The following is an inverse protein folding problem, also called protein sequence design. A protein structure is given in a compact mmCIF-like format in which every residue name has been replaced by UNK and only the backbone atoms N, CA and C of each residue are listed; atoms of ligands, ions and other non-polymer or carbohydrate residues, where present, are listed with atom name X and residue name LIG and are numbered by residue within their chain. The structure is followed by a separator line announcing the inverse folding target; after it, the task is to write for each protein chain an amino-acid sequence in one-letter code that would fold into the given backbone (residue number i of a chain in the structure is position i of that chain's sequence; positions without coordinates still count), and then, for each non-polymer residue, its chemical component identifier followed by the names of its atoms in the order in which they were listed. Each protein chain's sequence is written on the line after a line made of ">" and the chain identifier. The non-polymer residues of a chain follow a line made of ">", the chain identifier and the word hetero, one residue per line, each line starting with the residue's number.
data_IF_646053846906
#
_entry.id   IF_646053846906
#
_cell.length_a   1.000
_cell.length_b   1.000
_cell.length_c   1.000
_cell.angle_alpha   90.00
_cell.angle_beta   90.00
_cell.angle_gamma   90.00
#
_symmetry.space_group_name_H-M   'P 1'
#
loop_
_entity.id
_entity.type
_entity.pdbx_description
1 polymer ?
#
# COMPACT_ATOMS: atom_id res chain seq x y z
N UNK A 1 -25.28 -3.63 20.60
CA UNK A 1 -24.43 -2.52 21.64
C UNK A 1 -24.50 -1.28 20.47
N UNK A 2 -24.83 0.00 20.94
CA UNK A 2 -24.90 1.46 20.20
C UNK A 2 -23.57 2.07 19.90
N UNK A 3 -22.66 2.05 18.95
CA UNK A 3 -21.88 2.48 18.65
C UNK A 3 -21.83 3.56 17.31
N UNK A 4 -22.26 5.24 18.24
CA UNK A 4 -21.60 6.37 17.06
C UNK A 4 -22.16 6.13 15.57
N UNK A 5 -22.79 5.44 15.08
CA UNK A 5 -22.79 6.00 13.43
C UNK A 5 -23.94 6.53 13.22
N UNK A 6 -24.63 7.23 13.48
CA UNK A 6 -26.28 8.08 13.63
C UNK A 6 -25.65 9.74 13.48
N UNK A 7 -24.60 10.37 13.45
CA UNK A 7 -24.35 11.29 14.72
C UNK A 7 -23.51 12.64 13.85
N UNK A 8 -23.37 12.23 12.43
CA UNK A 8 -23.07 13.84 11.47
C UNK A 8 -24.01 13.22 10.50
N UNK A 9 -25.65 13.73 10.67
CA UNK A 9 -26.36 13.71 9.41
C UNK A 9 -26.53 15.10 8.98
N UNK A 10 -25.33 16.24 9.46
CA UNK A 10 -25.28 17.85 9.17
C UNK A 10 -24.45 17.73 7.98
N UNK A 11 -23.70 17.24 7.55
CA UNK A 11 -22.50 17.01 5.97
C UNK A 11 -23.34 16.84 5.14
N UNK A 12 -24.79 16.57 4.77
CA UNK A 12 -25.26 15.54 3.88
C UNK A 12 -26.11 16.20 2.94
N UNK A 13 -26.50 17.93 3.23
CA UNK A 13 -27.79 18.21 2.39
C UNK A 13 -26.56 18.74 0.93
N UNK A 14 -26.61 17.95 0.15
CA UNK A 14 -25.89 17.98 -1.34
C UNK A 14 -25.01 17.13 -1.84
N UNK A 15 -24.63 16.00 -1.22
CA UNK A 15 -23.25 15.06 -1.34
C UNK A 15 -24.23 13.78 -2.41
N UNK A 16 -23.84 13.14 -3.27
CA UNK A 16 -24.10 12.31 -3.93
C UNK A 16 -24.35 10.59 -3.15
N UNK A 17 -25.57 10.12 -3.13
CA UNK A 17 -25.33 9.07 -2.69
C UNK A 17 -24.22 8.25 -2.86
N UNK A 18 -23.35 8.51 -4.17
CA UNK A 18 -22.24 7.17 -4.43
C UNK A 18 -20.99 7.88 -3.53
N UNK A 19 -20.93 9.44 -3.38
CA UNK A 19 -19.89 9.62 -2.30
C UNK A 19 -19.84 9.43 -0.99
N UNK A 20 -21.28 9.78 -0.62
CA UNK A 20 -21.44 8.79 0.71
C UNK A 20 -21.33 7.55 0.87
N UNK A 21 -21.41 6.94 -0.03
CA UNK A 21 -20.93 5.37 0.16
C UNK A 21 -19.62 5.28 0.22
N UNK A 22 -18.96 6.06 -0.81
CA UNK A 22 -17.35 6.28 -0.69
C UNK A 22 -16.66 6.51 0.85
N UNK A 23 -17.00 7.62 0.86
CA UNK A 23 -16.33 7.71 2.17
C UNK A 23 -16.74 6.94 3.64
N UNK A 24 -17.97 6.65 3.35
CA UNK A 24 -18.00 6.00 4.49
C UNK A 24 -17.33 4.31 4.56
N UNK A 25 -17.62 3.42 3.49
CA UNK A 25 -16.21 2.41 3.01
C UNK A 25 -14.77 2.44 3.64
N UNK A 26 -14.63 3.92 3.18
CA UNK A 26 -13.13 4.15 2.98
C UNK A 26 -12.87 4.14 4.84
N UNK A 27 -13.29 4.97 5.36
CA UNK A 27 -13.12 5.29 6.93
C UNK A 27 -13.85 3.69 7.55
N UNK A 28 -14.55 3.38 6.84
CA UNK A 28 -14.47 1.67 7.54
C UNK A 28 -13.22 1.11 7.72
N UNK A 29 -13.05 0.60 6.39
CA UNK A 29 -11.61 0.35 5.82
C UNK A 29 -10.22 0.51 6.79
N UNK A 30 -10.66 2.06 6.95
CA UNK A 30 -9.35 3.03 7.09
C UNK A 30 -9.02 2.34 9.06
N UNK A 31 -10.08 2.62 9.77
CA UNK A 31 -10.55 1.56 11.12
C UNK A 31 -9.83 0.54 11.43
N UNK A 32 -10.52 -0.24 10.21
CA UNK A 32 -10.27 -2.15 10.26
C UNK A 32 -8.56 -2.21 10.30
N UNK A 33 -8.06 -1.68 9.29
CA UNK A 33 -6.54 -1.43 9.68
C UNK A 33 -5.65 -0.93 10.78
N UNK A 34 -6.31 0.49 11.49
CA UNK A 34 -5.67 0.58 12.68
C UNK A 34 -5.77 -0.03 13.94
N UNK A 35 -7.61 -0.91 13.99
CA UNK A 35 -7.33 -2.08 15.01
C UNK A 35 -7.11 -3.20 14.76
N UNK A 36 -6.70 -3.67 13.77
CA UNK A 36 -6.24 -4.48 13.03
C UNK A 36 -7.40 -5.85 12.83
N UNK A 37 -8.60 -5.10 12.93
CA UNK A 37 -9.40 -6.23 12.88
C UNK A 37 -9.98 -6.71 11.15
N UNK A 38 -9.32 -7.63 11.14
CA UNK A 38 -9.55 -8.29 9.60
C UNK A 38 -10.68 -9.09 9.41
N UNK A 39 -11.60 -9.06 10.53
CA UNK A 39 -12.76 -9.93 10.12
C UNK A 39 -13.95 -9.27 10.14
N UNK A 40 -13.65 -8.02 10.39
CA UNK A 40 -14.43 -7.12 9.70
C UNK A 40 -14.27 -6.43 8.94
N UNK A 41 -12.90 -6.14 8.54
CA UNK A 41 -12.69 -5.93 6.64
C UNK A 41 -13.25 -6.91 6.19
N UNK A 42 -13.24 -7.96 6.20
CA UNK A 42 -14.14 -8.90 5.25
C UNK A 42 -15.73 -8.88 5.02
N UNK A 43 -16.39 -8.65 6.28
CA UNK A 43 -17.73 -8.01 6.60
C UNK A 43 -18.19 -6.47 5.72
N UNK A 44 -16.85 -5.68 6.08
CA UNK A 44 -17.52 -4.60 5.24
C UNK A 44 -16.99 -5.25 3.47
N UNK A 45 -16.07 -5.71 3.23
CA UNK A 45 -16.33 -5.95 1.55
C UNK A 45 -17.80 -6.75 1.15
N UNK A 46 -18.15 -7.26 2.38
CA UNK A 46 -19.30 -8.03 1.42
C UNK A 46 -20.41 -6.98 1.68
N UNK A 47 -20.73 -6.12 3.00
CA UNK A 47 -21.87 -5.16 3.31
C UNK A 47 -21.45 -4.08 1.89
N UNK A 48 -20.51 -3.50 2.12
CA UNK A 48 -19.82 -2.19 0.83
C UNK A 48 -20.97 -2.74 -0.28
N UNK A 49 -21.00 -4.01 -1.01
CA UNK A 49 -21.62 -4.38 -2.10
C UNK A 49 -22.79 -4.23 -2.62
N UNK A 50 -23.92 -4.21 -1.34
CA UNK A 50 -25.70 -4.00 -1.15
C UNK A 50 -25.78 -1.95 -1.62
N UNK A 51 -24.70 -1.71 -1.44
CA UNK A 51 -24.63 0.35 -0.97
C UNK A 51 -24.85 0.57 -2.45
N UNK A 52 -25.34 1.80 -2.77
CA UNK A 52 -24.78 2.53 -3.91
C UNK A 52 -23.52 2.60 -4.53
N UNK A 53 -22.79 2.68 -4.90
CA UNK A 53 -21.24 2.04 -5.20
C UNK A 53 -21.05 2.41 -6.44
N UNK A 54 -19.86 3.62 -6.49
CA UNK A 54 -19.27 4.20 -7.97
C UNK A 54 -18.88 2.56 -8.84
N UNK A 55 -18.77 2.72 -9.99
CA UNK A 55 -18.01 1.88 -10.54
C UNK A 55 -16.46 1.69 -10.21
N UNK A 56 -15.98 2.41 -9.88
CA UNK A 56 -14.69 2.78 -9.32
C UNK A 56 -14.49 1.84 -7.84
N UNK A 57 -14.98 2.28 -7.60
CA UNK A 57 -15.30 1.48 -6.06
C UNK A 57 -15.67 0.13 -6.09
N UNK A 58 -16.54 0.18 -6.73
CA UNK A 58 -17.03 -1.30 -7.22
C UNK A 58 -15.39 -2.72 -7.49
N UNK A 59 -14.76 -1.70 -8.42
CA UNK A 59 -13.59 -2.70 -9.38
C UNK A 59 -12.54 -2.67 -8.02
N UNK A 60 -12.05 -1.14 -7.24
CA UNK A 60 -11.39 -1.88 -6.02
C UNK A 60 -11.75 -2.93 -4.96
N UNK A 61 -12.75 -2.74 -4.31
CA UNK A 61 -13.34 -3.98 -3.75
C UNK A 61 -13.15 -5.84 -4.10
N UNK A 62 -13.44 -5.57 -5.51
CA UNK A 62 -12.91 -7.13 -6.09
C UNK A 62 -11.48 -6.76 -6.30
N UNK A 63 -10.70 -6.38 -6.02
CA UNK A 63 -9.35 -6.49 -5.88
C UNK A 63 -9.47 -6.86 -4.63
N UNK A 64 -9.66 -6.02 -3.91
CA UNK A 64 -9.88 -6.59 -2.19
C UNK A 64 -9.58 -7.79 -2.21
N UNK A 65 -10.66 -7.99 -2.61
CA UNK A 65 -11.69 -9.53 -2.63
C UNK A 65 -10.80 -10.86 -2.77
N UNK A 66 -9.59 -10.14 -4.62
CA UNK A 66 -8.99 -11.41 -5.04
C UNK A 66 -7.76 -11.63 -4.25
N UNK A 67 -7.38 -10.24 -3.56
CA UNK A 67 -6.26 -10.49 -3.00
C UNK A 67 -6.15 -10.25 -1.12
N UNK A 68 -7.26 -10.92 -1.04
CA UNK A 68 -7.48 -11.18 0.81
C UNK A 68 -6.38 -12.18 1.17
N UNK A 69 -6.11 -13.23 1.05
CA UNK A 69 -5.14 -13.81 1.42
C UNK A 69 -3.76 -13.20 1.83
N UNK A 70 -3.30 -12.13 0.69
CA UNK A 70 -1.95 -11.14 1.05
C UNK A 70 -2.67 -9.66 2.16
N UNK A 71 -3.84 -9.62 1.35
CA UNK A 71 -4.00 -8.45 2.62
C UNK A 71 -4.23 -8.92 3.98
N UNK A 72 -4.13 -10.17 4.24
CA UNK A 72 -4.50 -10.42 5.74
C UNK A 72 -3.13 -10.79 5.96
N UNK A 73 -2.16 -10.82 5.50
CA UNK A 73 -0.64 -10.24 5.36
C UNK A 73 -0.62 -8.76 6.73
N UNK A 74 -0.80 -7.84 5.48
CA UNK A 74 -0.68 -6.49 6.25
C UNK A 74 -1.28 -6.83 7.90
N UNK A 75 -2.15 -7.27 8.69
CA UNK A 75 -3.12 -7.09 9.65
C UNK A 75 -2.06 -7.57 10.57
N UNK A 76 -1.87 -9.34 10.23
CA UNK A 76 -0.70 -9.99 11.00
C UNK A 76 0.49 -9.14 11.42
N UNK A 77 1.31 -8.68 10.42
CA UNK A 77 2.63 -8.41 9.78
C UNK A 77 3.05 -6.93 9.55
N UNK A 78 1.93 -5.97 10.80
CA UNK A 78 2.16 -5.18 11.36
C UNK A 78 3.17 -4.30 11.17
N UNK A 79 4.66 -4.75 11.94
CA UNK A 79 5.27 -3.95 12.15
C UNK A 79 6.39 -3.75 11.04
N UNK A 80 5.81 -4.22 10.03
CA UNK A 80 6.67 -4.64 8.70
C UNK A 80 6.18 -2.93 7.79
N UNK A 81 6.76 -1.79 7.73
CA UNK A 81 6.42 -0.57 6.90
C UNK A 81 7.14 -0.73 5.19
N UNK A 82 6.16 -0.16 4.76
CA UNK A 82 6.50 0.34 3.14
C UNK A 82 7.52 1.18 2.94
N UNK A 83 8.11 1.67 4.25
CA UNK A 83 9.04 2.61 4.37
C UNK A 83 10.49 2.52 3.31
N UNK A 84 10.99 1.34 3.43
CA UNK A 84 12.61 1.38 2.43
C UNK A 84 11.89 1.19 1.17
N UNK A 85 10.92 0.38 0.75
CA UNK A 85 10.44 0.17 -0.36
C UNK A 85 10.26 1.49 -1.16
N UNK A 86 9.31 2.18 -0.63
CA UNK A 86 9.08 3.67 -0.81
C UNK A 86 9.74 4.39 -0.91
N UNK A 87 11.20 4.20 -0.29
CA UNK A 87 12.42 4.79 -0.28
C UNK A 87 13.11 4.26 -1.54
N UNK A 88 13.15 3.27 -1.85
CA UNK A 88 13.59 2.73 -2.97
C UNK A 88 13.08 3.28 -4.37
N UNK A 89 11.78 3.01 -4.32
CA UNK A 89 11.11 3.62 -5.35
C UNK A 89 11.35 5.33 -5.97
N UNK A 90 11.25 5.98 -4.37
CA UNK A 90 11.87 7.10 -4.93
C UNK A 90 13.32 8.07 -5.11
N UNK A 91 14.02 6.82 -4.85
CA UNK A 91 15.16 6.83 -5.58
C UNK A 91 15.33 6.50 -6.78
N UNK A 92 14.86 5.64 -7.39
CA UNK A 92 14.39 5.05 -8.69
C UNK A 92 13.68 6.42 -9.45
N UNK A 93 12.95 6.82 -9.11
CA UNK A 93 11.95 7.84 -9.88
C UNK A 93 12.96 9.07 -9.94
N UNK A 94 13.66 9.61 -8.53
CA UNK A 94 14.38 10.63 -8.77
C UNK A 94 15.57 10.67 -9.88
N UNK A 95 16.24 9.22 -9.71
CA UNK A 95 17.19 8.68 -10.63
C UNK A 95 16.67 8.94 -12.35
N UNK A 96 15.45 8.68 -12.26
CA UNK A 96 14.75 8.68 -14.01
C UNK A 96 14.48 9.19 -14.49
N UNK A 97 14.19 11.07 -13.72
CA UNK A 97 14.14 12.14 -13.89
C UNK A 97 15.48 12.87 -13.97
N UNK A 98 16.50 12.86 -13.16
CA UNK A 98 17.84 13.03 -13.50
C UNK A 98 18.75 12.77 -14.55
N UNK A 99 18.30 11.59 -15.17
CA UNK A 99 18.97 10.96 -15.94
C UNK A 99 18.18 11.28 -17.34
N UNK A 100 18.70 11.74 -18.27
CA UNK A 100 18.19 12.30 -19.77
C UNK A 100 18.04 10.59 -20.77
N UNK A 101 17.47 10.00 -19.74
CA UNK A 101 18.00 8.44 -20.58
C UNK A 101 19.13 7.79 -20.42
N UNK A 102 18.73 6.27 -20.57
CA UNK A 102 20.03 5.28 -20.32
C UNK A 102 19.92 4.72 -21.59
N UNK A 103 20.86 4.31 -22.57
CA UNK A 103 20.55 3.53 -23.69
C UNK A 103 20.59 1.90 -23.10
N UNK A 104 21.60 1.93 -22.12
CA UNK A 104 21.77 0.39 -21.39
C UNK A 104 21.03 0.13 -20.23
N UNK A 105 20.01 -0.66 -20.17
CA UNK A 105 19.47 -1.21 -19.11
C UNK A 105 20.04 -1.82 -17.77
N UNK A 106 21.00 -2.40 -17.83
CA UNK A 106 22.60 -2.60 -17.29
C UNK A 106 23.19 -1.81 -16.37
N UNK A 107 23.33 -0.33 -17.29
CA UNK A 107 23.97 0.18 -16.66
C UNK A 107 22.85 1.22 -15.79
N UNK A 108 21.90 1.40 -16.01
CA UNK A 108 20.43 1.51 -15.03
C UNK A 108 20.64 1.26 -13.86
N UNK A 109 20.51 -0.86 -13.94
CA UNK A 109 20.47 -0.92 -12.77
C UNK A 109 21.87 -1.11 -11.91
N UNK A 110 22.95 -1.04 -12.51
CA UNK A 110 23.99 -0.88 -11.52
C UNK A 110 24.00 0.24 -11.15
N UNK A 111 23.52 1.60 -11.63
CA UNK A 111 23.34 2.74 -11.24
C UNK A 111 22.06 2.40 -9.60
N UNK A 112 21.24 1.97 -9.86
CA UNK A 112 20.26 2.19 -9.18
C UNK A 112 20.98 0.58 -7.66
N UNK A 113 21.63 -0.18 -7.56
CA UNK A 113 22.01 -1.04 -7.17
C UNK A 113 22.96 -0.25 -6.21
N UNK A 114 23.55 0.41 -6.74
CA UNK A 114 25.26 1.59 -6.37
C UNK A 114 24.36 2.63 -5.64
N UNK A 115 23.33 3.27 -6.02
CA UNK A 115 23.17 4.07 -5.05
C UNK A 115 22.12 3.40 -3.95
N UNK A 116 21.23 2.61 -4.05
CA UNK A 116 20.48 2.04 -3.22
C UNK A 116 20.73 1.09 -1.94
N UNK A 117 22.79 1.08 -2.10
CA UNK A 117 23.42 0.04 -1.53
C UNK A 117 23.23 -1.30 -1.54
N UNK A 118 22.23 -1.66 -2.42
CA UNK A 118 22.16 -3.19 -2.90
C UNK A 118 23.28 -4.44 -3.82
N UNK A 119 24.18 -4.09 -3.14
CA UNK A 119 25.26 -5.08 -3.69
C UNK A 119 26.15 -5.59 -2.23
N UNK A 120 26.22 -6.70 -2.86
CA UNK A 120 27.68 -7.04 -1.22
C UNK A 120 28.74 -7.34 -1.91
N UNK A 121 29.68 -5.73 -1.05
CA UNK A 121 30.83 -6.16 -1.11
C UNK A 121 32.09 -7.13 -0.99
N UNK A 122 32.76 -8.16 -1.89
CA UNK A 122 33.30 -9.19 -1.59
C UNK A 122 34.51 -8.73 -1.08
N UNK A 123 34.44 -8.87 0.30
CA UNK A 123 35.75 -8.32 1.25
C UNK A 123 36.79 -9.72 1.24
N UNK A 124 37.85 -9.95 0.68
CA UNK A 124 39.02 -10.29 0.80
C UNK A 124 39.32 -11.02 1.69
N UNK A 125 39.13 -11.92 2.59
CA UNK A 125 39.52 -12.14 3.67
C UNK A 125 41.55 -11.92 3.59
N UNK A 126 42.26 -11.41 4.89
CA UNK A 126 43.05 -10.78 4.72
C UNK A 126 44.28 -11.70 5.25
N UNK A 127 43.70 -13.28 4.80
CA UNK A 127 44.57 -14.17 5.23
C UNK A 127 45.91 -14.89 4.47
N UNK A 128 46.05 -13.67 2.99
CA UNK A 128 46.98 -14.35 2.51
C UNK A 128 48.58 -13.25 2.44
N UNK A 129 48.97 -12.83 3.91
CA UNK A 129 50.09 -12.37 3.70
C UNK A 129 50.74 -12.64 5.14
N UNK A 130 50.83 -13.97 5.47
CA UNK A 130 52.02 -14.73 6.14
C UNK A 130 52.11 -15.97 5.17
N UNK A 131 53.03 -16.05 4.34
CA UNK A 131 53.83 -16.84 3.81
C UNK A 131 55.57 -16.69 3.68
#
# INVERSE_FOLDING_TARGET
>A
MNDAYTRDSRLFIGISPQTTSYIRCRSSIKRCLTYRDFKRFEEILIWAKQEAISPGLRRVLKTFKGYLPYIKNTFIYHHFTNGTLEGINNAIKALKRNTYGYRNFSHFRNRILLMCKLYVLYTVPSTSLVA
#
